data_IF_497959699076
#
_entry.id   IF_497959699076
#
_cell.length_a   1.000
_cell.length_b   1.000
_cell.length_c   1.000
_cell.angle_alpha   90.00
_cell.angle_beta   90.00
_cell.angle_gamma   90.00
#
_symmetry.space_group_name_H-M   'P 1'
#
loop_
_entity.id
_entity.type
_entity.pdbx_description
1 polymer ?
#
# COMPACT_ATOMS: atom_id res chain seq x y z
N UNK A 1 -40.50 -26.76 -56.36
CA UNK A 1 -39.65 -25.36 -55.79
C UNK A 1 -38.45 -26.04 -55.09
N UNK A 2 -37.34 -25.69 -55.37
CA UNK A 2 -36.48 -26.34 -54.65
C UNK A 2 -35.67 -24.44 -54.47
N UNK A 3 -35.83 -23.97 -53.00
CA UNK A 3 -35.09 -22.86 -52.77
C UNK A 3 -33.29 -23.38 -52.65
N UNK A 4 -32.66 -22.69 -53.08
CA UNK A 4 -30.83 -22.68 -53.04
C UNK A 4 -30.43 -22.86 -51.68
N UNK A 5 -29.87 -23.63 -50.65
CA UNK A 5 -29.50 -23.41 -49.91
C UNK A 5 -27.99 -22.55 -49.83
N UNK A 6 -27.31 -22.04 -50.58
CA UNK A 6 -26.10 -21.64 -50.84
C UNK A 6 -25.54 -20.17 -50.24
N UNK A 7 -27.02 -19.56 -49.80
CA UNK A 7 -26.80 -17.92 -49.57
C UNK A 7 -26.42 -17.41 -47.97
N UNK A 8 -26.53 -18.44 -47.49
CA UNK A 8 -26.72 -18.59 -45.69
C UNK A 8 -25.08 -19.08 -45.25
N UNK A 9 -24.22 -18.88 -45.63
CA UNK A 9 -23.17 -19.83 -45.49
C UNK A 9 -21.99 -18.29 -45.15
N UNK A 10 -22.39 -17.74 -46.48
CA UNK A 10 -21.05 -16.57 -46.68
C UNK A 10 -21.25 -15.35 -45.75
N UNK A 11 -22.04 -15.04 -44.79
CA UNK A 11 -22.34 -13.79 -44.15
C UNK A 11 -22.01 -14.28 -42.62
N UNK A 12 -21.73 -15.20 -42.18
CA UNK A 12 -21.25 -15.53 -40.32
C UNK A 12 -19.55 -15.94 -41.07
N UNK A 13 -19.16 -14.98 -41.94
CA UNK A 13 -17.23 -16.08 -42.02
C UNK A 13 -16.83 -14.14 -41.91
N UNK A 14 -17.43 -13.18 -41.91
CA UNK A 14 -17.10 -11.68 -41.86
C UNK A 14 -17.06 -10.99 -40.37
N UNK A 15 -17.44 -11.79 -39.53
CA UNK A 15 -18.15 -11.21 -38.11
C UNK A 15 -17.18 -11.71 -36.85
N UNK A 16 -16.69 -12.83 -37.84
CA UNK A 16 -15.31 -13.60 -36.51
C UNK A 16 -13.95 -13.02 -36.77
N UNK A 17 -13.51 -12.08 -37.94
CA UNK A 17 -12.51 -11.31 -38.23
C UNK A 17 -12.10 -9.91 -37.07
N UNK A 18 -13.20 -9.46 -36.47
CA UNK A 18 -12.92 -8.29 -36.09
C UNK A 18 -12.91 -8.78 -34.02
N UNK A 19 -13.05 -10.23 -33.67
CA UNK A 19 -12.82 -10.33 -32.20
C UNK A 19 -11.11 -11.09 -32.12
N UNK A 20 -10.05 -10.85 -32.95
CA UNK A 20 -8.67 -11.22 -32.76
C UNK A 20 -7.82 -9.88 -32.59
N UNK A 21 -8.36 -8.96 -32.15
CA UNK A 21 -7.52 -7.31 -31.81
C UNK A 21 -7.33 -7.45 -30.08
N UNK A 22 -7.96 -8.37 -29.40
CA UNK A 22 -7.74 -8.27 -28.11
C UNK A 22 -5.95 -8.73 -27.55
N UNK A 23 -4.78 -7.92 -28.27
CA UNK A 23 -4.15 -7.63 -27.65
C UNK A 23 -4.03 -7.17 -26.32
N UNK A 24 -2.91 -6.97 -25.53
CA UNK A 24 -2.81 -6.69 -24.46
C UNK A 24 -2.24 -5.60 -24.08
N UNK A 25 -3.50 -4.44 -25.00
CA UNK A 25 -3.69 -3.08 -24.83
C UNK A 25 -3.57 -2.80 -23.10
N UNK A 26 -2.01 -2.95 -22.52
CA UNK A 26 -2.28 -1.84 -21.53
C UNK A 26 -3.15 -0.87 -21.48
N UNK A 27 -4.34 -0.78 -20.80
CA UNK A 27 -5.27 0.55 -21.09
C UNK A 27 -4.59 2.00 -21.02
N UNK A 28 -4.81 2.38 -22.22
CA UNK A 28 -4.07 3.61 -22.13
C UNK A 28 -4.81 4.56 -20.32
N UNK A 29 -3.94 5.24 -20.38
CA UNK A 29 -4.23 5.70 -18.97
C UNK A 29 -5.12 6.53 -19.26
N UNK A 30 -6.52 6.59 -18.15
CA UNK A 30 -8.12 7.13 -18.48
C UNK A 30 -7.88 8.71 -17.70
N UNK A 31 -6.73 9.06 -17.29
CA UNK A 31 -6.65 10.44 -17.31
C UNK A 31 -5.14 11.12 -17.42
N UNK A 32 -5.20 12.04 -17.99
CA UNK A 32 -3.39 13.07 -17.34
C UNK A 32 -3.29 13.58 -16.41
N UNK A 33 -4.69 13.50 -15.57
CA UNK A 33 -4.19 14.49 -14.25
C UNK A 33 -3.25 13.53 -13.44
N UNK A 34 -2.33 14.55 -12.24
CA UNK A 34 -1.46 13.70 -11.43
C UNK A 34 -1.89 12.84 -10.75
N UNK A 35 -1.83 11.64 -10.62
CA UNK A 35 -1.74 10.63 -9.35
C UNK A 35 -0.93 11.16 -8.09
N UNK A 36 -1.54 12.07 -7.16
CA UNK A 36 -0.69 12.85 -6.11
C UNK A 36 -0.89 11.43 -4.94
N UNK A 37 0.79 10.99 -4.99
CA UNK A 37 1.06 10.23 -3.71
C UNK A 37 1.80 10.70 -2.64
N UNK A 38 1.30 10.12 -1.43
CA UNK A 38 1.79 10.38 -0.23
C UNK A 38 3.81 10.05 0.01
N UNK A 39 4.52 10.77 0.47
CA UNK A 39 5.65 10.51 0.32
C UNK A 39 6.00 10.95 2.21
N UNK A 40 6.02 10.28 3.32
CA UNK A 40 6.12 10.44 4.71
C UNK A 40 7.27 10.68 5.13
N UNK A 41 8.58 10.45 4.30
CA UNK A 41 10.29 10.60 4.57
C UNK A 41 10.56 9.96 5.47
N UNK A 42 9.59 8.19 5.58
CA UNK A 42 9.95 7.07 5.99
C UNK A 42 10.55 6.22 5.08
N UNK A 43 11.82 5.59 5.00
CA UNK A 43 12.31 5.32 3.93
C UNK A 43 11.62 3.89 3.23
N UNK A 44 10.95 3.02 4.34
CA UNK A 44 10.30 1.46 3.85
C UNK A 44 8.76 1.69 3.42
N UNK A 45 7.94 3.16 4.23
CA UNK A 45 6.40 3.85 3.30
C UNK A 45 6.89 4.27 1.84
N UNK A 46 8.01 5.00 1.74
CA UNK A 46 8.02 5.63 0.79
C UNK A 46 8.76 4.57 0.06
N UNK A 47 9.55 3.65 -0.17
CA UNK A 47 9.70 3.07 -0.70
C UNK A 47 8.92 1.71 -1.73
N UNK A 48 7.68 1.98 -0.78
CA UNK A 48 6.28 1.16 -1.25
C UNK A 48 5.48 2.29 -1.92
N UNK A 49 5.44 3.55 -2.00
CA UNK A 49 4.88 4.33 -2.62
C UNK A 49 6.00 4.58 -4.08
N UNK A 50 7.19 4.42 -4.17
CA UNK A 50 8.05 5.22 -5.30
C UNK A 50 7.75 3.80 -6.31
N UNK A 51 7.60 2.47 -5.71
CA UNK A 51 7.56 1.31 -6.32
C UNK A 51 6.15 0.95 -7.29
N UNK A 52 4.88 1.80 -6.68
CA UNK A 52 3.96 1.70 -6.91
C UNK A 52 3.52 2.81 -8.29
N UNK A 53 3.93 3.62 -7.78
CA UNK A 53 4.04 4.84 -8.51
C UNK A 53 5.40 4.81 -9.80
N UNK A 54 6.34 4.02 -10.18
CA UNK A 54 7.23 3.54 -10.58
C UNK A 54 6.01 2.21 -12.00
N UNK A 55 5.14 1.75 -10.84
CA UNK A 55 4.28 0.41 -12.01
C UNK A 55 3.13 1.99 -12.72
N UNK A 56 2.67 2.81 -12.01
CA UNK A 56 1.32 3.66 -12.69
C UNK A 56 2.09 4.67 -13.73
N UNK A 57 3.48 4.87 -13.59
CA UNK A 57 3.77 5.65 -14.58
C UNK A 57 4.76 4.57 -15.77
N UNK A 58 4.70 3.34 -15.84
CA UNK A 58 4.93 1.87 -16.71
C UNK A 58 3.50 2.09 -17.25
N UNK A 59 2.13 2.35 -17.00
CA UNK A 59 0.71 1.88 -17.31
C UNK A 59 0.44 3.29 -17.71
N UNK A 60 1.26 4.24 -17.90
CA UNK A 60 1.40 5.47 -18.91
C UNK A 60 0.23 6.51 -17.87
N UNK A 61 0.34 6.80 -16.54
CA UNK A 61 -0.31 7.72 -15.65
C UNK A 61 0.79 8.87 -15.08
N UNK A 62 0.66 9.85 -14.98
CA UNK A 62 1.39 11.00 -14.58
C UNK A 62 1.17 10.86 -12.72
N UNK A 63 2.39 10.74 -12.27
CA UNK A 63 2.64 10.44 -10.78
C UNK A 63 2.84 12.02 -10.33
N UNK A 64 2.45 12.63 -9.02
CA UNK A 64 3.29 13.32 -8.29
C UNK A 64 3.21 12.86 -7.18
N UNK A 65 4.60 12.90 -6.33
CA UNK A 65 4.78 12.81 -4.66
C UNK A 65 4.37 14.30 -4.54
N UNK A 66 3.78 13.79 -3.40
CA UNK A 66 3.44 15.55 -2.28
C UNK A 66 4.08 14.90 -1.01
N UNK A 67 5.29 15.55 -0.40
CA UNK A 67 5.52 15.29 1.08
C UNK A 67 4.41 15.72 1.90
N UNK A 68 4.33 14.86 2.91
CA UNK A 68 3.23 14.82 3.51
C UNK A 68 3.79 14.71 5.35
N UNK A 69 3.08 14.46 6.46
CA UNK A 69 3.17 13.82 7.18
C UNK A 69 2.73 13.04 7.81
N UNK A 70 2.69 12.06 8.22
CA UNK A 70 1.81 10.25 7.99
C UNK A 70 0.67 10.44 8.67
N UNK A 71 0.50 11.34 9.40
CA UNK A 71 -1.61 11.80 10.20
C UNK A 71 -1.95 12.26 9.04
N UNK A 72 -1.17 13.68 8.76
CA UNK A 72 -1.52 14.00 8.07
C UNK A 72 -2.33 13.61 6.35
N UNK A 73 -1.37 12.35 5.73
CA UNK A 73 -1.91 12.32 4.56
C UNK A 73 -3.46 11.96 4.48
N UNK A 74 -4.28 11.48 6.07
CA UNK A 74 -5.64 10.38 5.78
C UNK A 74 -6.65 11.74 5.73
N UNK A 75 -6.55 12.46 6.11
CA UNK A 75 -7.06 14.12 5.84
C UNK A 75 -7.04 14.55 4.89
N UNK A 76 -5.86 14.37 3.71
CA UNK A 76 -5.44 14.60 2.74
C UNK A 76 -6.18 14.00 1.25
N UNK A 77 -5.88 12.61 1.80
CA UNK A 77 -7.00 11.20 0.98
C UNK A 77 -8.35 11.99 1.31
N UNK A 78 -8.76 12.15 2.29
CA UNK A 78 -10.63 11.92 2.48
C UNK A 78 -10.85 13.51 1.73
N UNK A 79 -9.94 14.60 1.45
CA UNK A 79 -10.12 15.96 0.95
C UNK A 79 -10.00 15.89 -0.54
N UNK A 80 -9.53 14.85 -0.89
CA UNK A 80 -9.09 14.69 -2.29
C UNK A 80 -8.14 15.43 -2.65
N UNK A 81 -6.92 15.93 -1.80
CA UNK A 81 -5.93 15.96 -1.93
C UNK A 81 -4.49 15.30 -2.44
N UNK A 82 -4.89 14.17 -2.50
CA UNK A 82 -4.33 13.05 -2.05
C UNK A 82 -5.14 12.13 -3.24
N UNK A 83 -4.48 11.20 -4.12
CA UNK A 83 -5.40 10.10 -4.68
C UNK A 83 -5.16 8.96 -4.65
N UNK A 84 -3.90 8.57 -4.10
CA UNK A 84 -3.71 6.96 -3.15
C UNK A 84 -2.95 7.13 -2.16
N UNK A 85 -2.78 6.63 -1.12
CA UNK A 85 -1.82 6.46 -0.13
C UNK A 85 -1.64 4.81 0.00
N UNK A 86 -0.57 4.13 -0.67
CA UNK A 86 0.02 2.37 -0.80
C UNK A 86 0.61 2.40 0.39
N UNK A 87 1.13 3.28 1.43
CA UNK A 87 1.79 2.75 2.20
C UNK A 87 1.14 3.18 4.16
N UNK A 88 0.07 2.60 3.96
CA UNK A 88 -0.72 2.66 5.83
C UNK A 88 -0.05 1.75 6.47
N UNK A 89 0.40 1.97 7.64
CA UNK A 89 0.55 1.10 8.71
C UNK A 89 -1.09 0.64 9.56
N UNK A 90 -0.61 -0.67 9.83
CA UNK A 90 -2.09 -1.49 11.04
C UNK A 90 -2.33 -0.88 12.33
N UNK A 91 -0.66 -0.11 12.63
CA UNK A 91 -1.21 0.34 13.88
C UNK A 91 -1.44 1.71 14.06
N UNK A 92 -2.18 2.20 13.12
CA UNK A 92 -2.99 3.06 12.91
C UNK A 92 -4.52 3.05 12.77
N UNK A 93 -5.15 2.16 13.70
CA UNK A 93 -6.83 1.86 13.10
C UNK A 93 -7.82 2.99 13.08
N UNK A 94 -7.43 4.35 14.05
CA UNK A 94 -8.53 4.63 14.68
C UNK A 94 -8.45 6.14 13.25
N UNK A 95 -7.10 6.32 12.79
CA UNK A 95 -6.72 6.77 11.60
C UNK A 95 -7.62 6.27 10.43
N UNK A 96 -7.48 5.39 10.21
CA UNK A 96 -7.97 4.29 9.06
C UNK A 96 -9.71 4.38 9.02
N UNK A 97 -9.99 3.95 10.67
CA UNK A 97 -11.25 3.76 10.70
C UNK A 97 -11.81 5.40 9.97
N UNK A 98 -11.30 6.19 10.88
CA UNK A 98 -11.94 7.37 10.42
C UNK A 98 -12.38 8.35 9.19
N UNK A 99 -11.29 7.89 8.45
CA UNK A 99 -10.85 7.95 6.74
C UNK A 99 -11.63 7.16 6.15
N UNK A 100 -11.91 5.96 6.23
CA UNK A 100 -13.13 5.32 5.64
C UNK A 100 -14.51 5.46 6.00
N UNK A 101 -14.72 5.78 7.69
CA UNK A 101 -15.87 6.31 7.62
C UNK A 101 -16.84 8.02 7.27
N UNK A 102 -15.91 8.54 6.48
CA UNK A 102 -15.67 9.61 5.71
C UNK A 102 -16.70 9.16 4.61
N UNK A 103 -16.74 8.56 3.89
CA UNK A 103 -17.15 7.76 2.54
C UNK A 103 -16.67 8.52 1.08
N UNK A 104 -15.69 9.18 1.41
CA UNK A 104 -15.06 9.75 0.51
C UNK A 104 -13.57 9.19 0.25
N UNK A 105 -12.96 7.76 0.68
CA UNK A 105 -12.25 7.42 1.13
C UNK A 105 -12.51 5.71 1.08
N UNK A 106 -12.05 5.09 0.15
CA UNK A 106 -12.25 3.74 0.17
C UNK A 106 -11.27 2.59 -0.20
N UNK A 107 -11.20 1.47 0.74
CA UNK A 107 -9.93 0.35 0.62
C UNK A 107 -9.74 -0.25 -0.33
N UNK A 108 -8.74 0.09 -1.66
CA UNK A 108 -8.39 -0.53 -2.66
C UNK A 108 -8.22 -2.01 -2.84
N UNK A 109 -7.11 -2.41 -1.49
CA UNK A 109 -6.38 -3.83 -1.41
C UNK A 109 -5.35 -3.67 -0.40
N UNK A 110 -4.56 -4.79 -0.54
CA UNK A 110 -3.12 -4.62 -0.16
C UNK A 110 -1.92 -4.50 -1.31
N UNK A 111 -1.46 -3.84 -0.74
CA UNK A 111 0.47 -3.99 -1.61
C UNK A 111 1.12 -5.10 -1.91
N UNK A 112 0.82 -6.34 -1.41
CA UNK A 112 1.42 -7.49 -1.49
C UNK A 112 2.71 -7.36 -0.44
N UNK A 113 3.33 -6.59 0.78
CA UNK A 113 4.11 -6.58 0.99
C UNK A 113 3.79 -7.10 2.69
N UNK A 114 4.95 -8.24 3.01
CA UNK A 114 4.48 -8.45 4.54
C UNK A 114 4.76 -7.95 5.37
N UNK A 115 4.52 -6.69 6.55
CA UNK A 115 4.59 -6.21 7.36
C UNK A 115 4.83 -7.20 8.86
N UNK A 116 5.79 -6.35 10.00
CA UNK A 116 5.51 -6.96 10.89
C UNK A 116 6.09 -5.42 12.01
N UNK A 117 4.81 -5.07 12.68
CA UNK A 117 4.77 -3.88 13.33
C UNK A 117 4.66 -4.34 15.08
N UNK A 118 6.40 -4.16 14.90
CA UNK A 118 6.52 -4.89 17.01
C UNK A 118 7.89 -4.50 17.80
N UNK A 119 7.88 -4.50 19.12
CA UNK A 119 9.23 -4.29 19.41
C UNK A 119 10.43 -5.25 18.91
N UNK A 120 11.70 -3.94 18.36
CA UNK A 120 12.83 -5.16 18.13
C UNK A 120 14.10 -4.97 18.53
N UNK A 121 14.82 -5.29 18.89
CA UNK A 121 16.09 -5.54 19.82
C UNK A 121 17.50 -6.44 18.73
N UNK A 122 18.25 -5.54 18.59
CA UNK A 122 19.31 -6.05 18.16
C UNK A 122 20.05 -7.31 18.98
N UNK A 123 20.43 -8.81 18.55
CA UNK A 123 20.63 -9.79 18.84
C UNK A 123 21.70 -9.64 20.05
N UNK A 124 22.27 -9.16 20.69
CA UNK A 124 23.43 -8.29 21.56
C UNK A 124 22.74 -8.11 22.45
N UNK A 125 21.13 -7.32 22.65
CA UNK A 125 20.75 -7.39 23.70
C UNK A 125 19.91 -8.61 24.12
N UNK A 126 20.04 -9.70 23.82
CA UNK A 126 19.14 -10.66 24.11
C UNK A 126 20.60 -11.29 25.35
N UNK A 127 21.77 -10.82 25.07
CA UNK A 127 22.62 -10.95 25.77
C UNK A 127 22.40 -10.75 27.22
N UNK A 128 22.16 -9.49 26.97
CA UNK A 128 22.49 -7.94 28.26
C UNK A 128 20.59 -8.30 28.98
N UNK A 129 19.79 -9.18 28.25
CA UNK A 129 18.70 -9.52 28.80
C UNK A 129 18.03 -10.91 28.36
N UNK A 130 18.42 -11.36 29.26
CA UNK A 130 18.13 -13.27 29.19
C UNK A 130 17.32 -13.35 29.30
N UNK A 131 16.06 -14.09 28.22
CA UNK A 131 14.79 -14.20 28.36
C UNK A 131 13.88 -13.84 27.45
N UNK A 132 14.36 -12.15 26.69
CA UNK A 132 13.97 -11.99 25.24
C UNK A 132 13.85 -13.09 24.23
N UNK A 133 13.00 -13.38 23.61
CA UNK A 133 12.04 -12.38 22.86
C UNK A 133 11.01 -12.25 23.58
N UNK A 134 10.38 -12.74 25.09
CA UNK A 134 9.67 -13.11 25.92
C UNK A 134 9.25 -11.46 26.32
N UNK A 135 8.19 -10.59 25.97
CA UNK A 135 8.40 -9.48 26.31
C UNK A 135 8.06 -9.07 28.27
N UNK A 136 7.69 -10.26 28.74
CA UNK A 136 7.63 -10.59 30.43
C UNK A 136 9.18 -10.39 30.62
N UNK A 137 10.75 -10.80 30.26
CA UNK A 137 11.42 -10.73 30.36
C UNK A 137 12.28 -9.18 30.75
N UNK A 138 11.14 -8.53 29.94
CA UNK A 138 11.74 -6.97 30.13
C UNK A 138 11.36 -6.37 31.34
N UNK A 139 10.25 -6.88 32.35
CA UNK A 139 10.03 -6.57 33.94
C UNK A 139 10.87 -7.21 34.71
N UNK A 140 12.14 -7.91 33.86
CA UNK A 140 12.93 -8.36 35.26
C UNK A 140 13.39 -6.92 35.56
N UNK A 141 14.19 -6.82 37.01
CA UNK A 141 14.85 -5.80 37.63
C UNK A 141 16.42 -5.22 36.70
N UNK A 142 17.18 -6.85 36.17
CA UNK A 142 18.06 -6.58 35.35
C UNK A 142 17.73 -6.07 34.20
N UNK A 143 17.15 -6.41 33.26
CA UNK A 143 16.75 -6.10 31.98
C UNK A 143 16.38 -5.02 32.34
N UNK A 144 15.67 -4.33 32.99
CA UNK A 144 15.70 -2.88 33.48
C UNK A 144 16.80 -2.17 33.39
N UNK A 145 17.33 -2.28 34.17
CA UNK A 145 18.67 -1.85 34.93
C UNK A 145 19.66 -1.93 33.52
N UNK A 146 19.33 -3.25 32.78
CA UNK A 146 20.37 -2.81 31.44
C UNK A 146 19.98 -2.22 30.48
N UNK A 147 18.89 -2.01 30.18
CA UNK A 147 18.55 -0.87 28.95
C UNK A 147 18.00 0.50 29.37
N UNK A 148 18.21 1.26 30.76
CA UNK A 148 17.71 2.05 31.32
C UNK A 148 18.86 2.92 30.62
N UNK A 149 18.65 4.27 30.13
CA UNK A 149 19.62 5.29 30.18
C UNK A 149 19.56 6.20 31.17
N UNK A 150 20.37 7.55 31.22
CA UNK A 150 20.52 8.55 32.24
C UNK A 150 18.77 9.52 31.88
N UNK A 151 18.20 9.44 31.17
CA UNK A 151 16.86 9.98 31.07
C UNK A 151 16.04 9.50 31.51
N UNK A 152 16.17 7.76 31.65
CA UNK A 152 14.75 7.43 32.24
C UNK A 152 15.56 5.90 32.96
N UNK A 153 14.48 6.24 33.99
CA UNK A 153 14.74 4.60 35.25
C UNK A 153 14.45 3.63 34.37
N UNK A 154 13.95 3.24 33.60
CA UNK A 154 14.02 1.74 32.25
C UNK A 154 12.18 1.58 32.83
N UNK A 155 11.24 2.11 33.12
CA UNK A 155 9.59 1.81 33.12
C UNK A 155 9.08 1.27 31.78
N UNK A 156 8.71 -0.12 32.49
CA UNK A 156 7.82 -0.25 31.74
C UNK A 156 6.43 -0.79 31.65
N UNK A 157 5.43 0.05 31.24
CA UNK A 157 4.29 -0.19 31.65
C UNK A 157 3.09 -1.28 31.54
#
# INVERSE_FOLDING_TARGET
MRFPLSAVTLASALCVSLCISSGNALAAAESQDPVRMAVVSAPDADFITNVFGSLLKKAGYNVQYVHTDYTAQFTAIELGDLEISPAIWSSSPELIAAALASGSVTKVGSVGVKIRETWWYPNYVAELCPGLPDWKALKNPACIKALSNPETDGKIN
#
